data_IF_809408945159
#
_entry.id   IF_809408945159
#
_cell.length_a   1.000
_cell.length_b   1.000
_cell.length_c   1.000
_cell.angle_alpha   90.00
_cell.angle_beta   90.00
_cell.angle_gamma   90.00
#
_symmetry.space_group_name_H-M   'P 1'
#
loop_
_entity.id
_entity.type
_entity.pdbx_description
1 polymer ?
#
# COMPACT_ATOMS: atom_id res chain seq x y z
N UNK A 1 -3.87 -31.97 -25.46
CA UNK A 1 -4.71 -32.31 -23.92
C UNK A 1 -4.51 -30.37 -22.97
N UNK A 2 -5.75 -30.48 -22.72
CA UNK A 2 -6.23 -28.34 -22.32
C UNK A 2 -5.94 -28.71 -20.98
N UNK A 3 -4.96 -27.71 -20.68
CA UNK A 3 -4.92 -27.77 -19.28
C UNK A 3 -5.82 -27.00 -18.58
N UNK A 4 -6.72 -27.53 -17.49
CA UNK A 4 -7.62 -26.97 -17.11
C UNK A 4 -7.42 -25.06 -16.71
N UNK A 5 -8.53 -24.24 -16.86
CA UNK A 5 -8.70 -23.05 -16.24
C UNK A 5 -7.77 -22.62 -15.43
N UNK A 6 -8.27 -23.24 -14.27
CA UNK A 6 -7.59 -22.96 -13.16
C UNK A 6 -5.66 -22.91 -12.71
N UNK A 7 -5.51 -24.08 -13.77
CA UNK A 7 -4.17 -23.60 -13.40
C UNK A 7 -3.70 -22.83 -14.34
N UNK A 8 -3.95 -22.23 -15.23
CA UNK A 8 -3.44 -20.75 -16.02
C UNK A 8 -3.90 -19.41 -14.95
N UNK A 9 -4.36 -19.52 -13.96
CA UNK A 9 -4.75 -18.51 -13.07
C UNK A 9 -3.87 -18.16 -12.02
N UNK A 10 -3.14 -19.65 -11.65
CA UNK A 10 -1.96 -19.73 -11.13
C UNK A 10 -0.57 -19.15 -11.37
N UNK A 11 -0.50 -18.84 -12.66
CA UNK A 11 0.95 -18.94 -13.73
C UNK A 11 1.17 -16.96 -13.54
N UNK A 12 0.47 -16.45 -13.18
CA UNK A 12 0.55 -14.63 -12.76
C UNK A 12 0.94 -14.79 -11.64
N UNK A 13 1.22 -15.54 -11.08
CA UNK A 13 2.18 -14.70 -9.64
C UNK A 13 3.20 -13.99 -9.50
N UNK A 14 2.95 -12.76 -9.78
CA UNK A 14 4.25 -12.11 -9.90
C UNK A 14 4.70 -12.18 -8.73
N UNK A 15 6.63 -12.57 -9.35
CA UNK A 15 7.23 -13.27 -8.08
C UNK A 15 8.49 -12.01 -7.50
N UNK A 16 7.77 -12.19 -6.07
CA UNK A 16 8.26 -10.74 -4.91
C UNK A 16 9.72 -10.68 -5.63
N UNK A 17 10.64 -9.50 -5.94
CA UNK A 17 12.10 -9.72 -6.43
C UNK A 17 13.02 -9.71 -5.20
N UNK A 18 14.12 -10.03 -4.83
CA UNK A 18 14.77 -9.68 -4.19
C UNK A 18 14.77 -8.40 -3.68
N UNK A 19 14.65 -8.01 -2.42
CA UNK A 19 14.68 -6.63 -1.96
C UNK A 19 15.92 -5.06 -2.42
N UNK A 20 16.88 -5.89 -2.49
CA UNK A 20 18.16 -4.95 -3.28
C UNK A 20 17.83 -4.24 -4.88
N UNK A 21 17.03 -5.45 -5.51
CA UNK A 21 16.16 -4.84 -6.91
C UNK A 21 14.85 -4.15 -6.72
N UNK A 22 14.07 -4.40 -5.84
CA UNK A 22 12.86 -3.61 -5.36
C UNK A 22 13.42 -2.15 -4.91
N UNK A 23 14.04 -1.99 -4.03
CA UNK A 23 14.93 -0.50 -3.46
C UNK A 23 15.43 0.01 -4.95
N UNK A 24 16.19 -1.19 -5.73
CA UNK A 24 17.06 -0.01 -6.89
C UNK A 24 15.91 0.70 -7.59
N UNK A 25 15.17 0.13 -7.56
CA UNK A 25 14.00 0.39 -8.73
C UNK A 25 13.39 1.72 -8.26
N UNK A 26 12.70 1.43 -6.97
CA UNK A 26 11.59 2.24 -6.54
C UNK A 26 12.50 3.75 -5.33
N UNK A 27 13.32 3.54 -5.47
CA UNK A 27 14.67 4.35 -4.31
C UNK A 27 14.43 5.81 -4.78
N UNK A 28 14.21 6.52 -6.20
CA UNK A 28 14.69 8.13 -6.92
C UNK A 28 13.03 8.12 -6.93
N UNK A 29 12.00 7.85 -6.89
CA UNK A 29 10.91 8.10 -7.01
C UNK A 29 10.06 8.31 -5.35
N UNK A 30 10.83 7.34 -4.57
CA UNK A 30 10.52 8.04 -3.17
C UNK A 30 11.11 8.99 -2.31
N UNK A 31 12.18 9.27 -2.88
CA UNK A 31 13.06 10.41 -2.60
C UNK A 31 12.57 11.49 -3.23
N UNK A 32 12.00 10.87 -4.36
CA UNK A 32 11.30 13.15 -5.20
C UNK A 32 9.74 13.27 -4.48
N UNK A 33 9.58 12.00 -4.11
CA UNK A 33 8.21 12.24 -3.25
C UNK A 33 8.10 13.17 -1.75
N UNK A 34 9.34 12.40 -1.09
CA UNK A 34 9.68 13.09 0.07
C UNK A 34 10.12 14.37 0.12
N UNK A 35 10.94 14.39 -0.66
CA UNK A 35 11.79 15.92 -1.04
C UNK A 35 10.48 17.09 -1.62
N UNK A 36 9.80 16.58 -2.35
CA UNK A 36 8.42 17.82 -2.41
C UNK A 36 7.62 17.94 -1.70
N UNK A 37 7.57 16.84 -0.53
CA UNK A 37 6.19 17.08 0.80
C UNK A 37 7.31 17.43 2.03
N UNK A 38 8.16 16.95 2.17
CA UNK A 38 9.23 17.44 3.43
C UNK A 38 10.38 18.89 3.50
N UNK A 39 10.60 18.78 2.31
CA UNK A 39 11.30 19.03 2.06
C UNK A 39 13.36 18.56 1.98
N UNK A 40 14.08 19.09 1.75
CA UNK A 40 15.72 18.57 1.72
C UNK A 40 15.94 18.25 2.76
N UNK A 41 16.04 18.76 3.77
CA UNK A 41 16.38 18.28 5.59
C UNK A 41 15.78 17.12 6.17
N UNK A 42 14.58 17.07 5.71
CA UNK A 42 13.42 15.95 6.89
C UNK A 42 13.67 15.06 5.69
N UNK A 43 13.62 14.59 4.16
CA UNK A 43 13.51 13.92 3.57
C UNK A 43 14.38 12.50 3.36
N UNK A 44 15.26 13.22 4.07
CA UNK A 44 16.45 11.87 4.17
C UNK A 44 16.06 10.92 4.89
N UNK A 45 15.90 11.46 6.00
CA UNK A 45 15.03 10.43 7.27
C UNK A 45 14.31 10.24 7.02
N UNK A 46 13.00 10.62 6.44
CA UNK A 46 11.99 10.08 5.96
C UNK A 46 12.11 8.83 4.48
N UNK A 47 13.37 8.61 4.24
CA UNK A 47 13.97 8.03 3.11
C UNK A 47 13.79 6.83 4.09
N UNK A 48 14.85 6.65 4.93
CA UNK A 48 15.18 6.03 5.91
C UNK A 48 14.48 4.99 6.62
N UNK A 49 13.75 5.79 6.88
CA UNK A 49 12.29 5.78 7.54
C UNK A 49 11.34 4.75 6.72
N UNK A 50 11.34 5.06 5.89
CA UNK A 50 10.44 4.41 4.32
C UNK A 50 10.81 3.00 4.19
N UNK A 51 12.31 3.08 3.78
CA UNK A 51 12.74 1.54 3.60
C UNK A 51 13.13 1.06 4.92
N UNK A 52 13.62 0.92 6.36
CA UNK A 52 13.37 0.51 7.06
C UNK A 52 11.88 -0.60 7.26
N UNK A 53 10.85 0.31 7.30
CA UNK A 53 9.72 -0.24 7.16
C UNK A 53 9.11 -1.13 6.10
N UNK A 54 9.35 -0.52 5.04
CA UNK A 54 9.11 -1.33 3.81
C UNK A 54 10.51 -3.10 4.08
N UNK A 55 11.19 -2.60 4.47
CA UNK A 55 12.10 -4.02 4.58
C UNK A 55 11.84 -4.95 5.66
N UNK A 56 11.39 -4.53 7.57
CA UNK A 56 10.10 -4.93 7.55
C UNK A 56 9.29 -5.90 7.18
N UNK A 57 8.72 -5.13 6.39
CA UNK A 57 6.94 -5.74 5.79
C UNK A 57 7.48 -6.89 4.67
N UNK A 58 8.62 -6.83 4.15
CA UNK A 58 8.88 -7.67 2.97
C UNK A 58 8.70 -9.08 2.74
N UNK A 59 9.35 -9.21 3.85
CA UNK A 59 9.02 -10.04 4.38
C UNK A 59 8.06 -11.30 4.85
N UNK A 60 6.82 -10.51 4.98
CA UNK A 60 5.33 -10.65 4.92
C UNK A 60 4.51 -10.48 3.77
N UNK A 61 5.36 -10.39 2.50
CA UNK A 61 4.26 -9.82 1.16
C UNK A 61 4.35 -11.16 0.66
N UNK A 62 3.16 -11.59 0.36
CA UNK A 62 2.75 -12.80 -0.39
C UNK A 62 2.73 -12.77 -2.02
N UNK A 63 2.74 -11.30 -2.68
CA UNK A 63 2.67 -10.75 -3.94
C UNK A 63 3.49 -10.13 -4.68
N UNK A 64 4.19 -9.99 -5.34
CA UNK A 64 5.02 -9.31 -6.21
C UNK A 64 4.37 -7.92 -6.69
N UNK A 65 2.95 -8.01 -6.86
CA UNK A 65 2.04 -7.08 -7.56
C UNK A 65 1.97 -5.74 -6.62
N UNK A 66 2.00 -4.25 -7.46
CA UNK A 66 1.80 -3.02 -7.20
C UNK A 66 2.72 -2.70 -6.11
N UNK A 67 3.64 -3.31 -6.25
CA UNK A 67 5.36 -2.96 -5.25
C UNK A 67 5.58 -1.17 -5.25
N UNK A 68 5.48 -0.91 -6.12
CA UNK A 68 5.69 0.75 -6.49
C UNK A 68 4.27 1.50 -5.56
N UNK A 69 3.03 0.97 -5.83
CA UNK A 69 2.30 1.56 -5.24
C UNK A 69 2.52 1.68 -4.02
N UNK A 70 2.79 -0.03 -3.27
CA UNK A 70 2.74 -0.20 -1.47
C UNK A 70 3.98 0.49 -0.94
N UNK A 71 4.94 0.88 -2.00
CA UNK A 71 6.60 1.80 -1.06
C UNK A 71 5.93 3.16 -1.06
N UNK A 72 5.36 3.70 -2.18
CA UNK A 72 4.66 4.96 -2.10
C UNK A 72 3.65 5.26 -0.65
N UNK A 73 2.80 4.55 -0.45
CA UNK A 73 1.99 4.67 0.39
C UNK A 73 2.59 4.40 1.46
N UNK A 74 3.31 3.58 2.04
CA UNK A 74 4.77 3.55 2.86
C UNK A 74 5.05 5.32 2.89
N UNK A 75 5.83 5.08 2.43
CA UNK A 75 6.53 6.95 2.06
C UNK A 75 5.52 8.24 2.65
N UNK A 76 4.59 8.32 2.00
CA UNK A 76 3.29 9.22 2.21
C UNK A 76 2.82 8.76 4.04
N UNK A 77 3.09 8.13 4.07
CA UNK A 77 2.61 7.88 5.50
C UNK A 77 3.51 7.92 6.55
N UNK A 78 5.02 7.93 6.68
CA UNK A 78 6.17 8.54 7.02
C UNK A 78 6.29 10.24 7.13
N UNK A 79 5.48 10.73 5.76
CA UNK A 79 5.42 11.79 5.69
C UNK A 79 4.70 12.48 6.48
N UNK A 80 3.17 12.07 6.40
CA UNK A 80 1.92 12.11 7.45
C UNK A 80 2.40 12.11 9.13
N UNK A 81 3.20 11.28 9.29
CA UNK A 81 4.00 11.10 10.72
C UNK A 81 4.88 11.69 10.85
N UNK A 82 5.71 12.22 10.31
CA UNK A 82 6.36 13.16 10.40
C UNK A 82 6.32 14.70 10.32
N UNK A 83 5.35 15.11 9.52
CA UNK A 83 4.41 16.49 9.59
C UNK A 83 3.54 16.17 11.22
N UNK A 84 2.90 15.26 11.55
CA UNK A 84 2.64 15.01 12.87
C UNK A 84 3.36 15.66 14.20
N UNK A 85 4.62 15.15 14.06
CA UNK A 85 6.08 15.08 14.96
C UNK A 85 6.30 16.69 14.88
N UNK A 86 5.88 17.33 13.71
CA UNK A 86 6.34 18.85 13.56
C UNK A 86 6.21 20.29 14.57
N UNK A 87 4.25 19.32 14.56
CA UNK A 87 3.38 19.86 15.11
C UNK A 87 3.33 20.34 16.77
N UNK A 88 3.62 21.11 17.47
CA UNK A 88 3.55 20.95 18.87
C UNK A 88 2.20 20.89 19.45
N UNK A 89 1.80 20.16 19.21
CA UNK A 89 0.52 19.18 19.61
C UNK A 89 0.87 18.26 20.52
N UNK A 90 0.30 18.05 21.65
CA UNK A 90 0.63 17.27 22.95
C UNK A 90 0.60 15.60 22.90
N UNK A 91 1.61 14.93 23.94
CA UNK A 91 1.91 13.32 23.68
C UNK A 91 0.82 12.30 23.20
N UNK A 92 -0.02 12.75 23.65
CA UNK A 92 -1.20 11.61 23.91
C UNK A 92 -2.11 11.33 22.44
N UNK A 93 -1.39 12.22 20.85
CA UNK A 93 -2.60 11.51 19.98
C UNK A 93 -1.46 11.07 18.67
N UNK A 94 0.19 10.60 19.16
CA UNK A 94 1.14 10.53 18.59
C UNK A 94 0.82 9.16 18.63
N UNK A 95 0.74 8.33 19.76
CA UNK A 95 0.92 6.76 20.23
C UNK A 95 -0.33 6.53 19.86
N UNK A 96 -1.45 6.90 20.00
CA UNK A 96 -2.50 6.51 19.95
C UNK A 96 -2.97 6.13 18.17
N UNK A 97 -2.22 7.08 17.42
CA UNK A 97 -2.29 6.91 15.49
C UNK A 97 -1.11 6.16 15.25
N UNK A 98 -0.12 5.35 15.95
CA UNK A 98 1.15 4.13 15.85
C UNK A 98 0.45 2.68 15.84
N UNK A 99 -0.71 2.99 17.50
CA UNK A 99 -1.11 1.63 17.45
C UNK A 99 -2.01 1.18 17.16
N UNK A 100 -2.91 2.16 16.14
CA UNK A 100 -4.33 1.56 15.21
C UNK A 100 -4.04 1.38 14.00
N UNK A 101 -2.70 1.04 13.44
CA UNK A 101 -2.45 1.09 11.82
C UNK A 101 -2.00 -0.40 11.36
N UNK A 102 -1.60 -1.23 12.51
CA UNK A 102 -0.99 -2.74 12.36
C UNK A 102 -2.22 -3.56 12.55
N UNK A 103 -2.80 -3.50 13.55
CA UNK A 103 -4.23 -4.90 13.52
C UNK A 103 -5.06 -4.66 12.29
N UNK A 104 -6.00 -3.35 12.22
CA UNK A 104 -6.59 -3.23 10.57
C UNK A 104 -5.72 -3.35 9.32
N UNK A 105 -4.64 -2.93 9.43
CA UNK A 105 -4.06 -3.58 7.93
C UNK A 105 -4.08 -5.28 7.80
N UNK A 106 -4.04 -6.14 9.05
CA UNK A 106 -3.53 -7.62 8.58
C UNK A 106 -4.95 -8.27 9.03
N UNK A 107 -5.56 -7.84 9.02
CA UNK A 107 -7.17 -8.05 8.76
C UNK A 107 -7.68 -7.72 7.60
N UNK A 108 -7.63 -6.65 7.07
CA UNK A 108 -7.81 -6.04 5.92
C UNK A 108 -7.45 -7.00 4.67
N UNK A 109 -6.42 -7.37 4.77
CA UNK A 109 -5.32 -8.18 3.89
C UNK A 109 -5.52 -9.39 4.03
N UNK A 110 -6.25 -10.04 5.01
CA UNK A 110 -6.62 -11.57 5.29
C UNK A 110 -8.35 -11.04 4.41
N UNK A 111 -8.94 -10.36 5.19
CA UNK A 111 -10.46 -10.11 4.46
C UNK A 111 -10.36 -9.81 2.84
N UNK A 112 -9.22 -9.37 2.43
CA UNK A 112 -9.50 -8.83 0.98
C UNK A 112 -8.41 -10.29 -0.26
N UNK A 113 -8.69 -11.29 1.03
CA UNK A 113 -7.68 -12.47 0.08
C UNK A 113 -8.48 -12.94 -1.16
N UNK A 114 -8.26 -13.12 -1.89
CA UNK A 114 -9.28 -14.11 -2.86
C UNK A 114 -9.89 -13.13 -3.61
N UNK A 115 -10.47 -11.60 -3.69
CA UNK A 115 -10.43 -10.38 -4.54
C UNK A 115 -9.92 -10.63 -5.77
N UNK A 116 -10.34 -10.32 -6.97
CA UNK A 116 -9.34 -9.78 -8.11
C UNK A 116 -8.02 -8.48 -7.81
N UNK A 117 -6.83 -9.05 -8.44
CA UNK A 117 -6.07 -8.18 -7.87
C UNK A 117 -5.78 -6.41 -7.92
N UNK A 118 -6.58 -6.10 -8.86
CA UNK A 118 -7.01 -4.68 -8.94
C UNK A 118 -8.35 -4.46 -8.30
N UNK A 119 -9.34 -5.20 -7.89
CA UNK A 119 -9.92 -4.67 -6.79
C UNK A 119 -9.39 -5.20 -5.37
N UNK A 120 -8.66 -5.38 -4.80
CA UNK A 120 -7.81 -5.69 -3.23
C UNK A 120 -6.93 -4.73 -3.77
N UNK A 121 -6.27 -4.37 -4.48
CA UNK A 121 -5.56 -3.24 -4.22
C UNK A 121 -6.29 -1.84 -3.99
N UNK A 122 -6.95 -1.52 -4.59
CA UNK A 122 -7.89 -0.27 -4.10
C UNK A 122 -8.82 -0.46 -3.03
N UNK A 123 -8.83 -1.79 -2.85
CA UNK A 123 -9.87 -1.21 -1.59
C UNK A 123 -8.60 -1.58 -0.25
N UNK A 124 -7.74 -1.94 -0.26
CA UNK A 124 -6.80 -2.13 0.60
C UNK A 124 -6.03 -0.13 0.80
N UNK A 125 -6.09 0.30 -0.80
CA UNK A 125 -5.41 1.73 -0.43
C UNK A 125 -6.44 2.68 -0.18
N UNK A 126 -7.90 2.32 -0.27
CA UNK A 126 -8.65 3.07 -0.02
C UNK A 126 -9.30 3.17 1.52
N UNK A 127 -9.33 1.87 2.49
CA UNK A 127 -9.42 1.69 3.12
C UNK A 127 -8.86 0.96 4.43
N UNK A 128 -7.40 0.57 4.20
CA UNK A 128 -6.44 0.58 4.50
C UNK A 128 -5.35 1.52 5.25
N UNK A 129 -5.27 2.10 3.78
CA UNK A 129 -4.31 3.38 3.68
C UNK A 129 -5.16 4.82 3.83
N UNK A 130 -6.08 5.01 3.73
CA UNK A 130 -6.51 6.08 3.86
C UNK A 130 -6.47 7.10 2.62
N UNK A 131 -6.17 6.41 1.38
CA UNK A 131 -5.88 7.37 -0.09
C UNK A 131 -6.94 7.64 -0.74
N UNK A 132 -7.00 9.08 -1.92
CA UNK A 132 -7.95 9.18 -2.43
C UNK A 132 -7.91 8.21 -3.70
N UNK A 133 -8.95 8.49 -4.45
CA UNK A 133 -8.99 7.50 -5.70
C UNK A 133 -8.21 8.25 -6.36
N UNK A 134 -7.88 9.56 -6.20
CA UNK A 134 -6.94 10.12 -7.28
C UNK A 134 -5.58 9.69 -7.07
N UNK A 135 -5.27 9.61 -5.79
CA UNK A 135 -4.00 8.56 -5.29
C UNK A 135 -3.88 7.06 -5.65
N UNK A 136 -5.08 6.52 -5.47
CA UNK A 136 -4.98 5.03 -6.11
C UNK A 136 -4.59 5.28 -7.63
N UNK A 137 -5.72 5.88 -7.84
CA UNK A 137 -5.19 5.93 -9.34
C UNK A 137 -3.61 6.31 -10.47
N UNK A 138 -3.47 7.09 -9.74
CA UNK A 138 -1.87 7.27 -9.73
C UNK A 138 -1.18 6.13 -9.15
N UNK A 139 -1.32 5.96 -8.55
CA UNK A 139 -0.08 4.44 -7.33
C UNK A 139 -0.68 3.45 -8.63
N UNK A 140 -1.64 2.99 -9.16
CA UNK A 140 -1.99 1.83 -10.18
C UNK A 140 -2.05 1.97 -11.74
N UNK A 141 -1.86 3.58 -11.64
CA UNK A 141 -1.68 3.50 -13.34
C UNK A 141 -2.79 3.97 -13.86
N UNK A 142 -4.24 4.15 -13.71
CA UNK A 142 -5.14 4.14 -13.76
C UNK A 142 -5.92 5.33 -13.63
N UNK A 143 -7.23 5.24 -13.82
CA UNK A 143 -8.45 6.72 -14.08
C UNK A 143 -9.04 6.56 -12.68
N UNK A 144 -9.54 8.25 -12.16
CA UNK A 144 -9.76 7.85 -10.73
C UNK A 144 -11.15 6.92 -10.59
N UNK A 145 -12.13 7.16 -12.02
CA UNK A 145 -13.13 6.32 -12.14
C UNK A 145 -13.13 4.86 -11.89
N UNK A 146 -12.07 4.65 -12.24
CA UNK A 146 -11.33 3.23 -12.64
C UNK A 146 -11.22 2.51 -11.15
N UNK A 147 -10.37 3.96 -10.35
CA UNK A 147 -9.79 3.47 -9.22
C UNK A 147 -11.22 3.25 -8.21
N UNK A 148 -12.24 4.26 -8.14
CA UNK A 148 -13.29 3.85 -7.36
C UNK A 148 -14.36 2.84 -7.37
N UNK A 149 -14.25 2.24 -9.31
CA UNK A 149 -15.06 1.50 -9.38
C UNK A 149 -14.51 -0.31 -9.04
N UNK A 150 -12.91 -0.27 -9.00
CA UNK A 150 -12.68 -0.94 -8.40
C UNK A 150 -12.83 -1.49 -7.05
N UNK A 151 -12.45 -0.41 -5.89
CA UNK A 151 -12.86 -0.10 -4.99
C UNK A 151 -14.23 -0.61 -4.57
N UNK A 152 -15.04 -0.17 -5.06
CA UNK A 152 -16.89 -0.05 -5.11
C UNK A 152 -16.99 -2.13 -5.02
N UNK A 153 -16.61 -2.36 -6.43
CA UNK A 153 -16.78 -4.02 -6.94
C UNK A 153 -16.31 -4.48 -5.78
N UNK A 154 -15.02 -4.47 -5.23
CA UNK A 154 -14.31 -4.82 -4.88
C UNK A 154 -15.10 -5.33 -2.76
N UNK A 155 -15.36 -4.15 -2.61
CA UNK A 155 -16.54 -4.14 -1.38
C UNK A 155 -17.84 -4.78 -1.22
N UNK A 156 -18.33 -4.74 -2.79
CA UNK A 156 -19.38 -5.56 -2.62
C UNK A 156 -19.24 -7.14 -2.72
N UNK A 157 -18.12 -7.92 -3.75
CA UNK A 157 -17.78 -9.08 -3.51
C UNK A 157 -17.70 -9.35 -1.94
N UNK A 158 -16.96 -8.37 -1.32
CA UNK A 158 -16.19 -9.02 0.35
C UNK A 158 -17.81 -9.21 1.10
N UNK A 159 -18.83 -7.87 0.74
CA UNK A 159 -19.83 -8.01 1.62
C UNK A 159 -20.89 -9.59 1.41
N UNK A 160 -20.78 -9.71 0.10
CA UNK A 160 -21.48 -11.04 -0.53
C UNK A 160 -20.97 -12.33 0.41
N UNK A 161 -19.95 -12.33 0.62
CA UNK A 161 -18.88 -13.01 1.51
C UNK A 161 -19.19 -13.47 2.92
N UNK A 162 -19.64 -11.90 3.59
CA UNK A 162 -20.00 -11.57 5.17
C UNK A 162 -21.50 -12.29 5.65
N UNK A 163 -21.96 -11.76 4.56
CA UNK A 163 -23.59 -11.65 4.24
C UNK A 163 -24.20 -12.92 4.37
N UNK A 164 -24.22 -14.21 5.17
CA UNK A 164 -25.06 -15.66 5.04
C UNK A 164 -26.28 -15.48 3.96
#
# INVERSE_FOLDING_TARGET
>A
MRVPARLQVMMHVVAIPPFELFYAEHRIEVMRLLRRRLGRERAEDAFQETFLRALQAYRRLEYGEHLRAWVLTIARNVVIDTLRRARPTGPELAEAAAEDSRPAYEELAALTDGLPPKERAAVVLRYGYDLSYEQIADALGSSEDAARQAASTGVRRLRRRITP
#
